data_IF_467389295566
#
_entry.id   IF_467389295566
#
_cell.length_a   1.000
_cell.length_b   1.000
_cell.length_c   1.000
_cell.angle_alpha   90.00
_cell.angle_beta   90.00
_cell.angle_gamma   90.00
#
_symmetry.space_group_name_H-M   'P 1'
#
loop_
_entity.id
_entity.type
_entity.pdbx_description
1 polymer ?
#
# COMPACT_ATOMS: atom_id res chain seq x y z
N UNK A 1 27.85 -7.35 20.16
CA UNK A 1 26.83 -6.26 19.95
C UNK A 1 26.53 -4.75 21.27
N UNK A 2 27.65 -4.10 20.76
CA UNK A 2 27.73 -3.25 21.44
C UNK A 2 26.19 -2.29 21.82
N UNK A 3 26.38 -2.20 23.09
CA UNK A 3 25.51 -1.21 23.46
C UNK A 3 24.62 -0.36 22.99
N UNK A 4 23.96 0.07 22.02
CA UNK A 4 23.61 1.57 21.41
C UNK A 4 23.80 2.15 22.49
N UNK A 5 24.10 3.67 22.32
CA UNK A 5 24.40 4.61 23.17
C UNK A 5 22.44 5.13 23.45
N UNK A 6 21.94 5.98 24.18
CA UNK A 6 20.94 6.25 24.65
C UNK A 6 20.27 7.16 23.41
N UNK A 7 20.76 7.97 23.00
CA UNK A 7 20.77 9.05 21.70
C UNK A 7 20.59 8.00 20.57
N UNK A 8 21.20 7.11 20.22
CA UNK A 8 21.35 6.48 18.63
C UNK A 8 19.97 5.53 18.81
N UNK A 9 19.80 4.83 20.21
CA UNK A 9 18.93 4.02 20.36
C UNK A 9 17.10 4.93 20.18
N UNK A 10 16.67 6.40 20.18
CA UNK A 10 16.52 7.18 20.06
C UNK A 10 16.07 7.50 18.83
N UNK A 11 17.19 8.09 18.12
CA UNK A 11 17.31 8.02 16.73
C UNK A 11 16.80 6.91 15.90
N UNK A 12 17.25 5.41 15.72
CA UNK A 12 16.99 4.33 15.47
C UNK A 12 15.28 4.03 15.47
N UNK A 13 14.52 4.16 16.81
CA UNK A 13 13.05 4.22 17.03
C UNK A 13 12.19 5.02 15.89
N UNK A 14 13.02 6.27 16.15
CA UNK A 14 12.39 7.75 15.44
C UNK A 14 12.26 7.31 13.93
N UNK A 15 13.86 6.35 13.39
CA UNK A 15 13.87 6.19 11.88
C UNK A 15 12.66 4.81 11.19
N UNK A 16 12.25 3.96 12.51
CA UNK A 16 11.66 3.33 12.02
C UNK A 16 9.90 3.94 11.92
N UNK A 17 9.43 4.77 12.71
CA UNK A 17 8.46 5.14 12.59
C UNK A 17 8.61 5.93 11.25
N UNK A 18 9.14 6.73 10.78
CA UNK A 18 9.15 7.38 9.43
C UNK A 18 9.30 6.42 8.19
N UNK A 19 10.11 5.13 8.55
CA UNK A 19 10.24 4.05 7.43
C UNK A 19 9.08 3.50 7.26
N UNK A 20 7.95 3.39 8.17
CA UNK A 20 6.38 2.93 8.24
C UNK A 20 5.56 3.79 7.61
N UNK A 21 5.86 5.44 7.58
CA UNK A 21 5.14 6.34 6.68
C UNK A 21 5.69 6.21 5.60
N UNK A 22 6.90 6.29 4.98
CA UNK A 22 7.02 6.27 3.64
C UNK A 22 6.56 4.76 3.36
N UNK A 23 6.48 3.61 3.92
CA UNK A 23 5.94 2.72 3.17
C UNK A 23 4.40 2.81 3.02
N UNK A 24 3.85 3.24 4.08
CA UNK A 24 2.65 3.66 3.54
C UNK A 24 2.70 4.07 2.34
N UNK A 25 3.70 5.12 2.61
CA UNK A 25 2.89 6.64 1.20
C UNK A 25 3.34 5.87 0.03
N UNK A 26 4.10 4.67 -0.07
CA UNK A 26 4.71 3.92 -1.35
C UNK A 26 3.53 3.35 -1.83
N UNK A 27 2.67 2.44 -0.88
CA UNK A 27 1.53 2.19 -1.18
C UNK A 27 0.10 2.48 -1.96
N UNK A 28 0.30 4.20 -0.93
CA UNK A 28 -0.66 4.98 -1.65
C UNK A 28 -0.54 5.57 -3.03
N UNK A 29 0.97 5.71 -3.05
CA UNK A 29 1.04 6.12 -4.80
C UNK A 29 0.71 5.19 -5.96
N UNK A 30 1.36 3.74 -5.03
CA UNK A 30 0.72 2.51 -5.99
C UNK A 30 -0.55 2.66 -6.74
N UNK A 31 -1.75 2.09 -5.12
CA UNK A 31 -2.82 2.25 -5.64
C UNK A 31 -3.47 3.36 -6.25
N UNK A 32 -2.92 4.94 -5.94
CA UNK A 32 -3.72 5.45 -6.85
C UNK A 32 -2.99 5.54 -8.27
N UNK A 33 -1.96 4.97 -8.85
CA UNK A 33 -1.63 5.15 -10.19
C UNK A 33 -2.58 3.99 -11.01
N UNK A 34 -2.10 2.85 -10.22
CA UNK A 34 -2.87 1.80 -10.33
C UNK A 34 -4.33 1.85 -11.05
N UNK A 35 -5.32 2.10 -9.96
CA UNK A 35 -6.72 2.39 -9.57
C UNK A 35 -6.95 3.82 -10.62
N UNK A 36 -6.20 4.23 -10.85
CA UNK A 36 -6.23 5.76 -12.10
C UNK A 36 -6.26 5.09 -12.94
N UNK A 37 -5.30 4.12 -13.67
CA UNK A 37 -5.25 3.50 -14.66
C UNK A 37 -6.23 2.57 -15.28
N UNK A 38 -6.95 1.64 -14.56
CA UNK A 38 -8.06 1.03 -14.52
C UNK A 38 -9.39 1.75 -14.44
N UNK A 39 -9.41 2.49 -13.74
CA UNK A 39 -11.39 3.48 -13.77
C UNK A 39 -11.03 4.58 -14.33
N UNK A 40 -9.92 5.60 -14.68
CA UNK A 40 -9.94 6.74 -15.78
C UNK A 40 -9.23 6.62 -17.25
N UNK A 41 -10.10 5.40 -17.98
CA UNK A 41 -9.80 5.12 -19.20
C UNK A 41 -9.83 6.03 -20.16
N UNK A 42 -10.59 7.21 -20.18
CA UNK A 42 -10.82 8.37 -20.72
C UNK A 42 -9.61 9.25 -20.89
N UNK A 43 -8.91 9.92 -21.78
CA UNK A 43 -7.83 11.10 -21.41
C UNK A 43 -7.86 12.64 -21.10
N UNK A 44 -9.81 12.56 -20.64
CA UNK A 44 -9.88 14.12 -20.62
C UNK A 44 -10.37 13.90 -18.78
N UNK A 45 -9.91 14.51 -18.24
CA UNK A 45 -10.24 13.94 -16.80
C UNK A 45 -11.90 15.02 -16.83
N UNK A 46 -12.63 14.66 -16.72
CA UNK A 46 -14.03 15.73 -15.78
C UNK A 46 -14.06 16.75 -15.14
N UNK A 47 -14.10 18.04 -15.25
CA UNK A 47 -14.73 18.93 -13.77
C UNK A 47 -14.90 18.25 -13.16
N UNK A 48 -15.55 17.35 -12.71
CA UNK A 48 -16.09 16.41 -11.98
C UNK A 48 -16.57 15.30 -11.81
N UNK A 49 -16.01 14.41 -10.94
CA UNK A 49 -15.95 12.66 -11.01
C UNK A 49 -17.29 12.57 -10.96
N UNK A 50 -17.50 11.60 -12.21
CA UNK A 50 -18.65 10.90 -11.96
C UNK A 50 -18.89 10.09 -11.15
N UNK A 51 -20.38 9.76 -10.16
CA UNK A 51 -20.81 8.68 -9.66
C UNK A 51 -19.76 6.85 -10.28
N UNK A 52 -20.23 7.23 -11.35
CA UNK A 52 -19.15 5.45 -11.84
C UNK A 52 -18.14 5.41 -11.54
N UNK A 53 -17.09 6.40 -12.11
CA UNK A 53 -15.72 6.78 -11.89
C UNK A 53 -15.87 6.61 -10.24
N UNK A 54 -16.47 7.43 -9.21
CA UNK A 54 -15.96 7.40 -8.18
C UNK A 54 -16.30 5.78 -7.20
N UNK A 55 -17.11 5.33 -7.79
CA UNK A 55 -17.52 3.83 -7.57
C UNK A 55 -16.80 2.89 -8.29
N UNK A 56 -16.01 2.97 -9.44
CA UNK A 56 -14.93 2.22 -9.97
C UNK A 56 -13.74 2.94 -9.13
N UNK A 57 -13.32 4.12 -8.16
CA UNK A 57 -11.95 3.77 -7.36
C UNK A 57 -11.72 3.23 -6.22
N UNK A 58 -13.51 3.34 -5.69
CA UNK A 58 -13.80 2.88 -4.45
C UNK A 58 -13.44 1.52 -4.38
N UNK A 59 -13.54 0.80 -5.29
CA UNK A 59 -14.12 -0.84 -5.54
C UNK A 59 -12.38 -1.79 -5.85
N UNK A 60 -11.47 -0.35 -6.79
CA UNK A 60 -10.27 -1.02 -7.61
C UNK A 60 -9.42 -0.98 -5.85
N UNK A 61 -9.71 -0.12 -5.26
CA UNK A 61 -8.76 0.05 -4.03
C UNK A 61 -9.04 -0.96 -2.90
N UNK A 62 -10.36 -1.09 -2.65
CA UNK A 62 -10.65 -2.28 -1.72
C UNK A 62 -10.52 -3.71 -2.51
N UNK A 63 -10.49 -4.10 -3.79
CA UNK A 63 -10.22 -5.24 -4.32
C UNK A 63 -8.37 -5.42 -4.74
N UNK A 64 -8.03 -4.15 -4.90
CA UNK A 64 -6.16 -5.11 -4.83
C UNK A 64 -5.73 -4.86 -3.34
N UNK A 65 -6.79 -4.38 -2.24
CA UNK A 65 -5.84 -4.61 -0.97
C UNK A 65 -6.44 -6.35 -0.85
N UNK A 66 -7.62 -6.32 -1.55
CA UNK A 66 -8.04 -7.73 -0.32
C UNK A 66 -7.69 -9.00 -1.19
N UNK A 67 -7.26 -8.70 -2.95
CA UNK A 67 -6.13 -9.67 -3.63
C UNK A 67 -4.65 -9.55 -3.17
N UNK A 68 -4.18 -8.45 -2.14
CA UNK A 68 -2.98 -8.60 -1.42
C UNK A 68 -2.88 -9.25 -0.47
N UNK A 69 -3.86 -8.93 0.07
CA UNK A 69 -3.90 -9.82 1.69
C UNK A 69 -4.10 -11.23 1.28
N UNK A 70 -5.16 -11.47 0.34
CA UNK A 70 -5.09 -13.18 -0.11
C UNK A 70 -3.97 -13.64 -0.38
N UNK A 71 -3.11 -13.28 -1.25
CA UNK A 71 -1.81 -13.57 -1.71
C UNK A 71 -0.65 -13.51 -0.78
N UNK A 72 -0.57 -12.98 0.01
CA UNK A 72 0.14 -13.13 1.34
C UNK A 72 -0.18 -14.22 2.13
N UNK A 73 -1.80 -14.51 2.45
CA UNK A 73 -2.01 -15.31 3.28
C UNK A 73 -1.85 -16.98 2.52
N UNK A 74 -1.97 -17.13 1.64
CA UNK A 74 -1.56 -18.16 0.22
C UNK A 74 -0.01 -18.15 0.35
N UNK A 75 0.65 -17.35 0.39
CA UNK A 75 2.31 -17.64 0.05
C UNK A 75 2.78 -18.21 1.60
N UNK A 76 2.31 -17.30 2.83
CA UNK A 76 2.36 -18.29 4.13
C UNK A 76 2.12 -19.67 4.53
N UNK A 77 0.61 -20.04 3.90
CA UNK A 77 0.64 -21.27 3.67
C UNK A 77 1.04 -22.36 3.12
N UNK A 78 1.72 -22.07 2.04
CA UNK A 78 2.96 -22.16 1.77
C UNK A 78 4.00 -22.56 2.06
N UNK A 79 4.90 -21.88 2.50
CA UNK A 79 5.72 -21.85 3.50
C UNK A 79 5.63 -22.68 5.03
N UNK A 80 4.80 -22.49 5.17
CA UNK A 80 4.51 -23.50 6.73
C UNK A 80 4.32 -24.66 6.10
N UNK A 81 4.12 -25.47 5.01
CA UNK A 81 4.22 -26.60 4.24
C UNK A 81 5.43 -27.43 3.99
N UNK A 82 6.19 -26.72 3.62
CA UNK A 82 7.75 -26.47 3.43
C UNK A 82 9.10 -26.91 4.25
N UNK A 83 8.02 -26.51 5.61
CA UNK A 83 9.65 -26.67 6.58
C UNK A 83 8.23 -27.57 7.35
#
# INVERSE_FOLDING_TARGET
>A
MDSLDPNTARFVQQVQAESQRVKLQEQVQMLAGRCWDVCLTDSRPPNKMDSKTQTCLVNCVNRMIDASAFMVEHLQKIEQKHN
#
